data_IF_908947862840
#
_entry.id   IF_908947862840
#
_cell.length_a   1.000
_cell.length_b   1.000
_cell.length_c   1.000
_cell.angle_alpha   90.00
_cell.angle_beta   90.00
_cell.angle_gamma   90.00
#
_symmetry.space_group_name_H-M   'P 1'
#
loop_
_entity.id
_entity.type
_entity.pdbx_description
1 polymer ?
#
# COMPACT_ATOMS: atom_id res chain seq x y z
N UNK A 1 -43.23 -3.86 11.07
CA UNK A 1 -41.84 -4.47 11.73
C UNK A 1 -41.24 -4.47 10.50
N UNK A 2 -39.93 -3.68 10.44
CA UNK A 2 -39.59 -3.07 9.02
C UNK A 2 -37.99 -3.70 10.11
N UNK A 3 -37.24 -4.92 9.23
CA UNK A 3 -36.33 -4.92 9.72
C UNK A 3 -35.10 -4.45 8.82
N UNK A 4 -34.51 -3.50 9.55
CA UNK A 4 -33.61 -2.38 9.23
C UNK A 4 -31.97 -3.78 9.38
N UNK A 5 -31.50 -3.78 8.21
CA UNK A 5 -30.33 -4.82 8.24
C UNK A 5 -29.17 -3.77 8.10
N UNK A 6 -28.66 -3.71 9.42
CA UNK A 6 -27.27 -3.29 9.75
C UNK A 6 -26.33 -3.11 8.48
N UNK A 7 -26.13 -1.80 7.94
CA UNK A 7 -24.70 -1.70 7.09
C UNK A 7 -23.46 -2.21 8.19
N UNK A 8 -23.21 -3.55 7.34
CA UNK A 8 -21.87 -3.73 8.11
C UNK A 8 -20.77 -2.85 7.49
N UNK A 9 -19.60 -2.72 8.40
CA UNK A 9 -18.19 -1.80 7.58
C UNK A 9 -18.02 -2.72 6.79
N UNK A 10 -18.27 -2.84 5.66
CA UNK A 10 -17.65 -4.17 5.37
C UNK A 10 -16.23 -3.17 4.29
N UNK A 11 -15.33 -3.35 5.08
CA UNK A 11 -13.71 -3.61 4.23
C UNK A 11 -13.46 -2.08 3.82
N UNK A 12 -12.80 -1.33 4.46
CA UNK A 12 -12.04 -0.19 4.38
C UNK A 12 -10.99 0.20 3.12
N UNK A 13 -10.61 -1.70 3.02
CA UNK A 13 -9.59 -1.99 1.98
C UNK A 13 -10.37 -2.69 1.24
N UNK A 14 -11.20 -3.15 0.38
CA UNK A 14 -12.10 -3.61 -0.24
C UNK A 14 -11.52 -4.16 -1.72
N UNK A 15 -12.09 -4.32 -2.64
CA UNK A 15 -11.44 -5.00 -3.70
C UNK A 15 -11.24 -3.58 -4.61
N UNK A 16 -12.05 -2.62 -4.56
CA UNK A 16 -12.52 -1.44 -5.73
C UNK A 16 -10.68 -0.50 -4.95
N UNK A 17 -10.32 -0.47 -4.06
CA UNK A 17 -9.03 0.05 -3.49
C UNK A 17 -8.44 -0.81 -3.87
N UNK A 18 -8.10 -2.22 -3.23
CA UNK A 18 -7.24 -2.69 -4.20
C UNK A 18 -6.56 -2.37 -5.73
N UNK A 19 -7.70 -2.50 -6.39
CA UNK A 19 -7.48 -2.56 -8.02
C UNK A 19 -6.97 -0.84 -8.33
N UNK A 20 -7.88 0.24 -7.38
CA UNK A 20 -6.92 1.50 -7.88
C UNK A 20 -5.68 1.78 -6.98
N UNK A 21 -5.27 1.00 -5.98
CA UNK A 21 -3.68 1.25 -5.40
C UNK A 21 -2.76 0.41 -6.34
N UNK A 22 -3.14 -0.35 -6.85
CA UNK A 22 -2.36 -1.25 -7.86
C UNK A 22 -2.16 -0.32 -8.90
N UNK A 23 -3.01 0.16 -9.72
CA UNK A 23 -3.05 0.85 -10.54
C UNK A 23 -1.96 2.28 -10.21
N UNK A 24 -2.39 2.88 -9.42
CA UNK A 24 -1.52 3.70 -8.96
C UNK A 24 -0.10 3.34 -8.64
N UNK A 25 0.24 1.89 -8.33
CA UNK A 25 1.71 1.59 -7.88
C UNK A 25 2.35 1.25 -9.78
N UNK A 26 1.84 1.07 -10.59
CA UNK A 26 1.71 0.88 -11.94
C UNK A 26 2.07 1.65 -12.54
N UNK A 27 0.99 2.99 -12.62
CA UNK A 27 1.75 4.20 -13.23
C UNK A 27 2.81 5.01 -12.19
N UNK A 28 3.26 4.67 -11.02
CA UNK A 28 4.44 5.44 -10.50
C UNK A 28 5.25 4.75 -11.48
N UNK A 29 5.23 3.51 -11.23
CA UNK A 29 6.23 2.52 -11.82
C UNK A 29 6.92 2.85 -13.58
N UNK A 30 5.57 3.11 -14.51
CA UNK A 30 5.51 3.84 -15.23
C UNK A 30 6.28 5.00 -15.89
N UNK A 31 6.42 5.95 -14.98
CA UNK A 31 6.35 7.28 -15.01
C UNK A 31 7.71 7.26 -14.11
N UNK A 32 8.65 6.35 -14.23
CA UNK A 32 10.02 5.81 -13.48
C UNK A 32 10.16 7.05 -11.84
N UNK A 33 9.25 6.94 -11.44
CA UNK A 33 8.64 7.66 -10.14
C UNK A 33 9.33 6.76 -8.66
N UNK A 34 8.67 5.43 -8.89
CA UNK A 34 9.46 4.33 -7.68
C UNK A 34 10.13 3.46 -8.84
N UNK A 35 11.37 2.92 -8.01
CA UNK A 35 12.35 1.94 -8.21
C UNK A 35 11.29 0.27 -8.43
N UNK A 36 12.47 -0.42 -9.48
CA UNK A 36 11.35 -1.90 -9.70
C UNK A 36 11.18 -2.61 -8.30
N UNK A 37 12.31 -2.48 -7.23
CA UNK A 37 12.15 -3.21 -6.28
C UNK A 37 11.42 -2.50 -4.90
N UNK A 38 11.49 -1.14 -5.18
CA UNK A 38 10.00 -0.39 -4.36
C UNK A 38 8.87 -1.08 -5.00
N UNK A 39 8.69 -1.16 -5.93
CA UNK A 39 7.48 -0.98 -7.15
C UNK A 39 6.86 -2.66 -6.59
N UNK A 40 7.77 -4.01 -6.13
CA UNK A 40 7.51 -4.94 -5.94
C UNK A 40 7.34 -4.78 -4.10
N UNK A 41 7.91 -4.51 -3.09
CA UNK A 41 7.62 -4.47 -2.09
C UNK A 41 5.66 -3.60 -1.93
N UNK A 42 5.99 -2.33 -2.58
CA UNK A 42 4.86 -1.32 -2.64
C UNK A 42 3.27 -2.64 -3.29
N UNK A 43 3.64 -3.44 -4.28
CA UNK A 43 2.50 -4.18 -4.97
C UNK A 43 1.93 -5.40 -3.60
N UNK A 44 3.20 -6.04 -3.37
CA UNK A 44 3.09 -7.40 -1.92
C UNK A 44 2.33 -6.34 -0.76
N UNK A 45 2.75 -4.79 -0.08
CA UNK A 45 1.88 -4.50 0.61
C UNK A 45 0.27 -3.93 0.47
N UNK A 46 0.01 -3.97 -0.91
CA UNK A 46 -1.33 -3.52 -1.64
C UNK A 46 -2.07 -4.48 -1.69
N UNK A 47 -1.58 -5.81 -1.58
CA UNK A 47 -2.38 -6.83 -1.95
C UNK A 47 -2.70 -7.83 -0.62
N UNK A 48 -1.64 -7.30 0.97
CA UNK A 48 -2.03 -8.05 1.78
C UNK A 48 -2.60 -7.02 2.71
N UNK A 49 -2.62 -5.60 2.46
CA UNK A 49 -3.37 -4.34 3.27
C UNK A 49 -4.96 -5.06 3.69
N UNK A 50 -5.70 -5.52 2.72
CA UNK A 50 -6.76 -6.48 2.64
C UNK A 50 -7.05 -6.94 4.50
N UNK A 51 -6.20 -7.57 4.81
CA UNK A 51 -5.86 -9.03 5.75
C UNK A 51 -4.97 -8.18 6.80
N UNK A 52 -4.69 -6.97 7.12
CA UNK A 52 -3.84 -6.06 8.00
C UNK A 52 -2.59 -6.52 7.53
N UNK A 53 -1.83 -6.48 6.11
CA UNK A 53 -0.76 -6.73 6.28
C UNK A 53 0.01 -8.43 6.38
N UNK A 54 0.78 -8.70 6.00
CA UNK A 54 1.96 -9.95 6.08
C UNK A 54 2.65 -10.27 6.97
N UNK A 55 2.00 -12.02 7.40
CA UNK A 55 2.49 -12.24 8.27
C UNK A 55 4.31 -12.46 8.13
N UNK A 56 4.90 -12.96 9.93
CA UNK A 56 6.51 -12.52 9.95
C UNK A 56 7.21 -13.51 9.12
N UNK A 57 6.38 -14.72 8.97
CA UNK A 57 7.06 -15.95 8.32
C UNK A 57 7.35 -15.22 6.74
N UNK A 58 6.03 -14.72 6.38
CA UNK A 58 6.33 -14.49 4.93
C UNK A 58 7.19 -13.39 4.59
N UNK A 59 6.98 -12.31 5.19
CA UNK A 59 7.80 -10.71 5.16
C UNK A 59 9.86 -11.82 5.24
N UNK A 60 9.86 -12.44 6.12
CA UNK A 60 10.87 -12.96 6.43
C UNK A 60 11.61 -14.08 4.68
N UNK A 61 10.54 -15.15 4.80
CA UNK A 61 10.75 -15.82 3.78
C UNK A 61 11.00 -14.69 2.01
N UNK A 62 10.27 -13.62 1.80
CA UNK A 62 9.83 -13.25 0.59
C UNK A 62 11.32 -11.97 0.41
N UNK A 63 11.27 -11.45 1.57
CA UNK A 63 11.92 -9.95 1.85
C UNK A 63 13.24 -10.22 3.02
N UNK A 64 13.43 -10.98 3.69
CA UNK A 64 14.23 -11.04 4.83
C UNK A 64 14.29 -10.25 6.04
N UNK A 65 13.12 -9.46 6.21
CA UNK A 65 12.86 -8.48 7.13
C UNK A 65 11.92 -8.70 7.60
N UNK A 66 11.87 -7.67 9.09
CA UNK A 66 10.67 -7.94 9.94
C UNK A 66 9.79 -6.90 9.49
N UNK A 67 8.32 -7.03 10.35
CA UNK A 67 7.11 -6.40 9.06
C UNK A 67 7.62 -4.55 9.84
N UNK A 68 8.56 -4.39 10.70
CA UNK A 68 8.92 -2.78 10.69
C UNK A 68 9.34 -1.99 9.56
N UNK A 69 10.60 -2.91 9.54
CA UNK A 69 11.87 -2.61 8.44
C UNK A 69 10.73 -3.06 6.86
N UNK A 70 10.18 -3.68 6.68
CA UNK A 70 9.47 -4.02 5.27
C UNK A 70 8.85 -2.77 5.15
N UNK A 71 7.88 -1.94 6.38
CA UNK A 71 6.89 -0.91 6.10
C UNK A 71 7.97 0.36 5.92
N UNK A 72 9.16 0.91 6.56
CA UNK A 72 10.12 1.71 6.38
C UNK A 72 10.74 1.53 4.94
N UNK A 73 10.90 0.26 4.23
CA UNK A 73 11.51 0.25 2.88
C UNK A 73 9.98 0.99 1.98
N UNK A 74 9.09 0.21 2.02
CA UNK A 74 7.48 0.40 1.42
C UNK A 74 7.87 2.10 1.31
N UNK A 75 8.01 2.88 2.57
CA UNK A 75 7.41 4.36 2.78
C UNK A 75 8.84 5.04 2.02
N UNK A 76 9.99 4.20 1.95
CA UNK A 76 11.28 5.12 1.48
C UNK A 76 11.12 5.38 -0.04
N UNK A 77 10.31 3.38 -0.15
CA UNK A 77 10.07 3.50 -2.13
C UNK A 77 8.82 4.77 -2.16
N UNK A 78 8.21 5.00 -2.20
CA UNK A 78 6.60 5.68 -1.71
C UNK A 78 7.06 7.62 -1.25
N UNK A 79 8.53 8.04 -0.82
CA UNK A 79 9.09 9.08 -0.52
C UNK A 79 9.27 9.94 -2.24
N UNK A 80 9.00 11.16 -1.87
CA UNK A 80 8.79 11.99 -2.93
C UNK A 80 10.21 12.73 -3.23
N UNK A 81 10.51 12.40 -4.69
CA UNK A 81 11.72 12.47 -5.24
C UNK A 81 11.48 14.54 -5.82
N UNK A 82 12.79 15.13 -5.70
CA UNK A 82 12.42 16.26 -6.17
C UNK A 82 12.01 16.96 -7.66
N UNK A 83 12.56 15.65 -8.38
CA UNK A 83 11.85 15.27 -9.83
C UNK A 83 9.77 15.34 -9.94
N UNK A 84 9.90 14.96 -8.84
CA UNK A 84 8.11 14.13 -8.90
C UNK A 84 7.21 15.75 -9.58
N UNK A 85 6.49 15.48 -9.98
CA UNK A 85 5.22 16.98 -10.19
C UNK A 85 4.58 16.47 -9.15
N UNK A 86 3.64 17.58 -8.79
CA UNK A 86 2.37 17.54 -8.03
C UNK A 86 1.84 16.12 -8.04
N UNK A 87 1.17 15.95 -8.83
CA UNK A 87 0.46 14.98 -9.17
C UNK A 87 1.15 13.63 -8.38
N UNK A 88 2.12 13.33 -8.74
CA UNK A 88 2.82 12.25 -8.55
C UNK A 88 3.16 12.04 -7.38
N UNK A 89 3.38 13.47 -6.35
CA UNK A 89 3.52 13.35 -5.08
C UNK A 89 2.18 13.08 -4.57
N UNK A 90 1.41 14.16 -4.91
CA UNK A 90 -0.51 13.53 -4.38
C UNK A 90 -0.51 11.93 -4.36
N UNK A 91 -0.05 11.13 -5.34
CA UNK A 91 -0.58 9.38 -5.37
C UNK A 91 0.51 9.06 -4.52
N UNK A 92 2.19 9.15 -4.42
CA UNK A 92 2.92 8.52 -3.49
C UNK A 92 2.47 9.01 -2.10
N UNK A 93 1.83 10.22 -1.43
CA UNK A 93 0.91 10.41 -0.17
C UNK A 93 0.24 9.20 0.04
N UNK A 94 -0.48 9.48 -0.80
CA UNK A 94 -2.29 8.69 -0.79
C UNK A 94 -1.61 7.08 -0.38
N UNK A 95 -0.70 6.63 -1.48
CA UNK A 95 -0.80 5.04 -1.43
C UNK A 95 0.08 5.20 -0.14
N UNK A 96 1.04 5.67 0.52
CA UNK A 96 1.71 5.51 2.13
C UNK A 96 1.08 5.68 3.15
N UNK A 97 -0.03 6.95 3.24
CA UNK A 97 -1.22 6.93 4.28
C UNK A 97 -2.24 5.97 4.66
N UNK A 98 -2.82 5.55 3.04
CA UNK A 98 -3.51 3.96 2.88
C UNK A 98 -3.02 3.12 3.46
N UNK A 99 -1.24 2.72 2.59
CA UNK A 99 -1.06 1.58 3.33
C UNK A 99 -0.09 1.55 4.87
N UNK A 100 -0.02 2.77 5.47
CA UNK A 100 0.00 2.72 7.11
C UNK A 100 -0.83 2.63 7.70
N UNK A 101 -2.29 3.32 7.30
CA UNK A 101 -3.54 1.78 8.11
C UNK A 101 -3.65 1.04 7.96
N UNK A 102 -3.64 0.73 6.42
CA UNK A 102 -3.69 -0.79 6.32
C UNK A 102 -2.90 -1.86 7.12
N UNK A 103 -1.88 -2.02 7.51
CA UNK A 103 -0.90 -2.33 8.17
C UNK A 103 -0.57 -1.61 9.89
N UNK A 104 -1.61 -1.05 10.15
CA UNK A 104 -1.87 -0.46 11.10
C UNK A 104 0.08 -0.22 12.03
N UNK A 105 0.99 0.59 11.12
CA UNK A 105 2.11 1.04 11.56
C UNK A 105 1.16 2.75 11.31
N UNK A 106 1.72 3.61 12.44
CA UNK A 106 1.52 4.86 12.54
C UNK A 106 2.97 5.71 12.75
#
# INVERSE_FOLDING_TARGET
MTTQTTEEPEEAFGTDWLRLALRRCDLLAQMHSVSSDARWMISFAIQWAPFGGASAAELLERFGVSRRRFMELVFEGLAPKSTDVQKIRAMKSHLRTSLAQAWGVQ
#
